data_IF_292786334908
#
_entry.id   IF_292786334908
#
_cell.length_a   1.000
_cell.length_b   1.000
_cell.length_c   1.000
_cell.angle_alpha   90.00
_cell.angle_beta   90.00
_cell.angle_gamma   90.00
#
_symmetry.space_group_name_H-M   'P 1'
#
loop_
_entity.id
_entity.type
_entity.pdbx_description
1 polymer ?
#
# COMPACT_ATOMS: atom_id res chain seq x y z
N UNK A 1 -0.56 -5.60 11.17
CA UNK A 1 -0.11 -5.39 12.64
C UNK A 1 0.98 -4.49 12.96
N UNK A 2 0.40 -3.58 13.98
CA UNK A 2 1.61 -2.48 14.83
C UNK A 2 2.81 -2.95 15.55
N UNK A 3 3.59 -2.49 14.87
CA UNK A 3 4.78 -2.80 15.87
C UNK A 3 4.93 -2.63 17.54
N UNK A 4 3.59 -1.76 17.81
CA UNK A 4 3.37 -1.68 19.04
C UNK A 4 2.71 -2.81 20.05
N UNK A 5 2.21 -3.66 19.17
CA UNK A 5 1.90 -4.45 19.83
C UNK A 5 2.21 -5.87 20.24
N UNK A 6 1.95 -6.41 21.50
CA UNK A 6 2.64 -7.27 22.30
C UNK A 6 2.98 -8.82 21.29
N UNK A 7 2.08 -9.20 20.63
CA UNK A 7 2.36 -9.63 19.84
C UNK A 7 2.84 -10.16 18.30
N UNK A 8 3.84 -9.04 18.16
CA UNK A 8 4.73 -8.44 16.66
C UNK A 8 5.49 -9.61 16.50
N UNK A 9 6.29 -10.17 17.78
CA UNK A 9 7.26 -11.34 17.66
C UNK A 9 6.74 -12.53 16.92
N UNK A 10 5.42 -13.16 17.11
CA UNK A 10 4.82 -13.96 17.17
C UNK A 10 3.92 -13.98 15.86
N UNK A 11 3.55 -12.39 15.61
CA UNK A 11 3.22 -12.35 14.16
C UNK A 11 4.24 -12.25 12.84
N UNK A 12 5.40 -11.71 12.90
CA UNK A 12 6.48 -12.12 11.99
C UNK A 12 7.06 -13.29 11.91
N UNK A 13 6.83 -14.10 13.17
CA UNK A 13 6.97 -15.59 12.74
C UNK A 13 6.67 -16.59 12.58
N UNK A 14 5.32 -16.13 12.23
CA UNK A 14 4.44 -16.94 11.98
C UNK A 14 4.39 -17.53 10.67
N UNK A 15 5.02 -16.88 9.55
CA UNK A 15 5.42 -17.33 8.42
C UNK A 15 6.62 -17.91 8.04
N UNK A 16 7.43 -18.21 9.04
CA UNK A 16 8.83 -18.97 8.78
C UNK A 16 8.54 -20.70 8.95
N UNK A 17 7.43 -20.69 9.67
CA UNK A 17 6.86 -22.26 9.61
C UNK A 17 5.96 -22.53 8.19
N UNK A 18 6.72 -23.30 7.34
CA UNK A 18 5.85 -23.56 6.03
C UNK A 18 4.71 -24.28 7.01
N UNK A 19 3.19 -24.20 5.81
CA UNK A 19 1.88 -25.00 6.15
C UNK A 19 1.65 -24.55 6.80
N UNK A 20 1.52 -23.53 7.63
CA UNK A 20 0.88 -22.94 8.74
C UNK A 20 0.06 -21.51 8.29
N UNK A 21 0.53 -20.71 7.41
CA UNK A 21 -0.04 -19.37 7.04
C UNK A 21 0.11 -19.57 5.17
N UNK A 22 0.36 -20.34 4.68
CA UNK A 22 0.50 -20.47 3.59
C UNK A 22 -0.18 -19.50 2.26
N UNK A 23 -1.56 -19.38 2.38
CA UNK A 23 -2.49 -18.17 1.59
C UNK A 23 -2.96 -17.38 2.30
N UNK A 24 -2.03 -16.51 3.32
CA UNK A 24 -2.12 -15.32 3.84
C UNK A 24 -0.98 -14.17 3.75
N UNK A 25 -0.97 -13.08 3.07
CA UNK A 25 -0.07 -12.22 3.13
C UNK A 25 0.25 -11.43 4.93
N UNK A 26 1.11 -11.12 5.29
CA UNK A 26 1.39 -10.74 6.78
C UNK A 26 2.00 -9.04 6.43
N UNK A 27 1.53 -8.25 7.12
CA UNK A 27 2.09 -6.21 6.85
C UNK A 27 2.36 -6.29 8.33
N UNK A 28 3.17 -5.48 8.55
CA UNK A 28 3.61 -4.61 9.07
C UNK A 28 3.65 -3.09 9.17
N UNK A 29 2.83 -2.41 10.13
CA UNK A 29 2.99 -1.16 10.16
C UNK A 29 3.72 -0.74 11.54
N UNK A 30 4.71 0.70 10.98
CA UNK A 30 5.67 1.09 11.51
C UNK A 30 5.07 2.78 11.57
N UNK A 31 5.77 3.61 12.64
CA UNK A 31 5.85 4.83 12.59
C UNK A 31 7.15 5.48 13.04
N UNK A 32 6.85 6.51 12.41
CA UNK A 32 8.18 7.85 12.90
C UNK A 32 9.16 7.23 13.92
N UNK A 33 8.18 7.65 14.92
CA UNK A 33 8.49 7.24 16.30
C UNK A 33 9.61 6.05 16.46
N UNK A 34 9.08 4.72 16.10
CA UNK A 34 9.82 3.34 15.93
C UNK A 34 11.22 3.79 14.73
N UNK A 35 10.95 4.27 14.32
CA UNK A 35 11.84 4.81 12.62
C UNK A 35 13.55 5.18 13.84
N UNK A 36 13.06 6.35 14.50
CA UNK A 36 13.74 6.97 15.25
C UNK A 36 14.45 6.13 16.47
N UNK A 37 13.72 5.30 16.86
CA UNK A 37 14.25 4.35 17.82
C UNK A 37 14.68 3.65 17.48
N UNK A 38 14.34 2.94 16.42
CA UNK A 38 15.75 2.25 15.38
C UNK A 38 16.61 2.78 15.00
N UNK A 39 17.19 3.95 14.36
CA UNK A 39 18.00 4.34 14.46
C UNK A 39 19.24 4.91 15.65
N UNK A 40 18.19 5.51 16.90
CA UNK A 40 18.86 5.71 17.76
C UNK A 40 19.31 4.65 18.84
N UNK A 41 19.18 3.28 18.44
CA UNK A 41 18.99 2.04 19.22
C UNK A 41 18.97 1.98 20.63
N UNK A 42 17.39 2.69 20.90
CA UNK A 42 16.80 2.68 22.09
C UNK A 42 16.25 1.44 22.02
N UNK A 43 15.39 1.40 23.42
CA UNK A 43 14.73 0.33 23.64
C UNK A 43 12.72 0.75 22.90
N UNK A 44 12.50 0.03 22.71
CA UNK A 44 10.62 0.03 22.27
C UNK A 44 10.01 -0.60 22.91
N UNK A 45 8.85 0.00 23.37
CA UNK A 45 8.14 -0.43 24.60
C UNK A 45 6.94 -1.35 23.85
N UNK A 46 6.41 -2.15 23.60
CA UNK A 46 5.11 -2.61 23.45
C UNK A 46 3.75 -2.28 24.58
N UNK A 47 2.82 -2.01 23.34
CA UNK A 47 1.78 -0.76 24.10
C UNK A 47 0.47 -1.35 22.94
N UNK A 48 -0.12 -2.01 23.76
CA UNK A 48 -1.43 -2.41 23.49
C UNK A 48 -2.60 -2.28 24.64
N UNK A 49 -4.17 -1.87 24.22
CA UNK A 49 -5.12 -1.49 25.08
C UNK A 49 -4.68 -0.59 26.41
N UNK A 50 -3.85 0.55 26.03
CA UNK A 50 -3.54 1.09 26.98
C UNK A 50 -2.61 1.28 28.23
N UNK A 51 -1.73 -0.25 27.94
CA UNK A 51 -0.98 -0.99 29.16
C UNK A 51 0.39 -1.37 28.14
N UNK A 52 1.33 -1.47 28.95
CA UNK A 52 2.58 -1.85 28.38
C UNK A 52 3.09 -3.28 29.33
N UNK A 53 3.41 -4.15 27.37
CA UNK A 53 3.65 -5.69 28.08
C UNK A 53 4.97 -5.62 28.25
N UNK A 54 5.60 -5.25 27.74
CA UNK A 54 7.30 -5.61 27.87
C UNK A 54 8.07 -4.06 26.91
N UNK A 55 9.22 -4.81 26.82
CA UNK A 55 10.36 -3.88 25.90
C UNK A 55 10.88 -4.78 24.85
N UNK A 56 11.69 -4.31 24.55
CA UNK A 56 12.72 -4.48 23.53
C UNK A 56 13.74 -3.50 22.90
N UNK A 57 14.96 -3.92 22.51
CA UNK A 57 15.50 -2.76 21.31
C UNK A 57 15.24 -3.06 20.11
N UNK A 58 14.95 -1.54 19.86
CA UNK A 58 14.10 -1.06 18.61
C UNK A 58 15.00 -1.69 17.25
N UNK A 59 16.25 -1.36 17.33
CA UNK A 59 17.00 -2.32 16.04
C UNK A 59 16.60 -3.41 16.00
N UNK A 60 17.01 -4.44 17.32
CA UNK A 60 16.20 -5.66 16.89
C UNK A 60 15.73 -6.16 17.11
N UNK A 61 14.42 -5.80 16.66
CA UNK A 61 12.73 -6.05 16.16
C UNK A 61 13.01 -5.41 14.70
N UNK A 62 13.41 -4.60 14.38
CA UNK A 62 13.70 -3.96 13.09
C UNK A 62 14.44 -5.65 12.28
N UNK A 63 15.95 -5.59 12.73
CA UNK A 63 16.84 -6.51 12.26
C UNK A 63 15.64 -8.03 11.80
N UNK A 64 15.52 -8.05 13.14
CA UNK A 64 14.01 -9.49 13.07
C UNK A 64 12.91 -9.38 11.70
N UNK A 65 12.53 -7.90 11.55
CA UNK A 65 11.53 -8.03 10.17
C UNK A 65 12.48 -8.11 8.73
N UNK A 66 13.21 -7.23 8.94
CA UNK A 66 14.40 -7.39 7.69
C UNK A 66 14.83 -9.22 7.21
N UNK A 67 15.10 -9.71 8.44
CA UNK A 67 15.44 -11.26 8.62
C UNK A 67 14.56 -12.21 7.58
N UNK A 68 13.12 -12.14 8.55
CA UNK A 68 12.08 -12.98 8.11
C UNK A 68 11.70 -12.20 6.71
N UNK A 69 11.69 -10.74 6.40
CA UNK A 69 11.84 -10.94 4.71
C UNK A 69 12.63 -11.01 3.91
N UNK A 70 13.67 -11.17 4.08
CA UNK A 70 14.95 -11.99 3.56
C UNK A 70 14.23 -13.62 2.70
N UNK A 71 13.69 -14.43 4.47
CA UNK A 71 13.84 -15.70 4.25
C UNK A 71 11.96 -15.89 3.65
N UNK A 72 11.61 -15.15 4.27
CA UNK A 72 10.13 -15.95 3.13
C UNK A 72 8.87 -14.72 2.90
N UNK A 73 9.96 -13.56 2.31
CA UNK A 73 9.20 -12.56 1.47
C UNK A 73 8.27 -11.43 1.77
N UNK A 74 8.15 -11.87 3.39
CA UNK A 74 7.13 -11.15 4.39
C UNK A 74 7.36 -11.13 5.84
N UNK A 75 7.35 -9.93 6.69
CA UNK A 75 6.00 -9.10 6.21
C UNK A 75 6.37 -7.82 5.36
N UNK A 76 5.19 -7.39 4.52
CA UNK A 76 5.26 -6.28 3.98
C UNK A 76 5.25 -5.19 4.76
N UNK A 77 5.87 -3.96 4.38
CA UNK A 77 6.13 -2.53 5.78
C UNK A 77 5.26 -1.89 5.68
N UNK A 78 4.80 -0.95 6.02
CA UNK A 78 4.00 0.39 6.12
C UNK A 78 3.98 1.88 6.66
N UNK A 79 4.58 2.47 6.43
CA UNK A 79 4.48 3.56 7.26
C UNK A 79 3.21 4.21 7.59
N UNK A 80 2.62 4.28 8.97
CA UNK A 80 1.39 3.99 9.00
C UNK A 80 0.80 6.13 9.04
N UNK A 81 2.40 6.62 9.29
CA UNK A 81 2.40 8.30 9.81
C UNK A 81 2.24 8.73 8.20
N UNK A 82 2.85 8.22 7.76
CA UNK A 82 2.58 8.83 5.87
C UNK A 82 1.19 8.08 5.43
N UNK A 83 0.51 7.06 5.40
CA UNK A 83 -0.76 6.53 5.32
C UNK A 83 -1.50 7.36 5.70
N UNK A 84 -1.64 7.84 7.06
CA UNK A 84 -2.52 8.14 7.73
C UNK A 84 -2.89 10.25 7.40
N UNK A 85 -1.87 10.69 7.01
CA UNK A 85 -1.58 12.23 6.47
C UNK A 85 -1.84 12.45 4.96
N UNK A 86 -1.50 11.61 4.32
CA UNK A 86 -2.07 11.32 2.72
C UNK A 86 -3.46 10.41 2.09
N UNK A 87 -4.41 10.51 3.11
CA UNK A 87 -5.34 9.98 2.70
C UNK A 87 -6.61 10.28 3.23
N UNK A 88 -8.00 9.97 2.73
CA UNK A 88 -9.14 10.66 2.86
C UNK A 88 -9.46 10.09 4.51
N UNK A 89 -8.52 9.67 5.54
CA UNK A 89 -8.56 9.49 7.08
C UNK A 89 -9.32 10.51 7.89
N UNK A 90 -9.31 11.36 7.32
CA UNK A 90 -9.95 12.58 8.04
C UNK A 90 -11.73 12.44 8.13
N UNK A 91 -12.18 11.99 6.65
CA UNK A 91 -13.45 11.97 6.85
C UNK A 91 -13.53 10.41 6.77
N UNK A 92 -12.92 9.24 6.66
CA UNK A 92 -13.10 8.03 6.65
C UNK A 92 -11.90 7.38 7.04
N UNK A 93 -11.42 7.16 8.53
CA UNK A 93 -10.65 6.29 9.00
C UNK A 93 -10.14 5.02 8.46
N UNK A 94 -8.77 5.27 7.86
CA UNK A 94 -8.29 3.88 7.36
C UNK A 94 -7.73 2.79 8.12
N UNK A 95 -8.31 1.51 7.63
CA UNK A 95 -7.60 0.09 8.64
C UNK A 95 -6.29 -0.45 8.45
N UNK A 96 -6.01 -0.12 6.74
CA UNK A 96 -5.05 -1.21 6.23
C UNK A 96 -4.89 -0.84 4.99
N UNK A 97 -4.79 -2.11 4.24
CA UNK A 97 -4.53 -1.74 2.60
C UNK A 97 -5.04 -3.20 2.28
N UNK A 98 -5.44 -3.24 0.78
CA UNK A 98 -5.53 -4.16 0.37
C UNK A 98 -4.52 -5.38 0.26
N UNK A 99 -4.61 -6.36 -0.01
CA UNK A 99 -3.63 -7.31 -0.21
C UNK A 99 -2.61 -6.74 -1.04
N UNK A 100 -2.61 -6.02 -2.18
CA UNK A 100 -1.65 -5.79 -3.24
C UNK A 100 -0.68 -4.44 -3.03
N UNK A 101 -1.48 -3.64 -1.34
CA UNK A 101 -0.39 -2.70 -0.72
C UNK A 101 -0.89 -1.13 -1.29
N UNK A 102 -1.80 -1.24 -2.37
CA UNK A 102 -1.62 0.02 -3.41
C UNK A 102 -2.93 0.63 -2.72
N UNK A 103 -4.31 0.02 -2.37
CA UNK A 103 -5.32 0.54 -1.95
C UNK A 103 -5.27 0.36 -0.03
N UNK A 104 -5.13 1.79 0.06
CA UNK A 104 -5.47 2.07 1.14
C UNK A 104 -6.88 2.19 1.91
N UNK A 105 -7.32 1.69 2.64
CA UNK A 105 -8.62 1.41 2.76
C UNK A 105 -9.58 1.33 3.99
N UNK A 106 -10.91 1.55 4.36
CA UNK A 106 -11.67 1.71 5.50
C UNK A 106 -12.27 0.28 5.59
N UNK A 107 -12.92 -0.38 6.43
CA UNK A 107 -13.35 -1.04 6.61
C UNK A 107 -14.79 -1.20 5.80
N UNK A 108 -15.21 -2.54 4.88
CA UNK A 108 -16.00 -2.62 4.00
C UNK A 108 -15.82 -1.59 2.50
N UNK A 109 -14.30 -1.01 2.34
CA UNK A 109 -14.40 -0.15 1.03
C UNK A 109 -14.05 -1.45 0.28
N UNK A 110 -14.10 -0.66 -1.14
CA UNK A 110 -13.52 -1.51 -2.42
C UNK A 110 -12.57 -0.99 -3.08
N UNK A 111 -12.14 -1.90 -3.47
CA UNK A 111 -10.76 -1.40 -5.12
C UNK A 111 -11.59 -1.51 -6.47
N UNK A 112 -12.33 -0.58 -6.55
CA UNK A 112 -12.45 -0.63 -8.27
C UNK A 112 -11.54 -0.06 -9.07
N UNK A 113 -10.71 -0.60 -9.75
CA UNK A 113 -9.85 -0.26 -10.23
C UNK A 113 -9.27 -0.18 -11.81
N UNK A 114 -8.39 0.83 -12.43
CA UNK A 114 -8.00 0.60 -13.78
C UNK A 114 -6.33 0.86 -13.99
N UNK A 115 -6.08 0.56 -14.97
CA UNK A 115 -4.70 0.95 -15.64
C UNK A 115 -4.57 1.25 -16.83
N UNK A 116 -4.02 2.57 -16.89
CA UNK A 116 -3.45 3.10 -18.43
C UNK A 116 -2.22 2.51 -19.13
N UNK A 117 -2.13 2.10 -20.23
CA UNK A 117 -1.14 1.85 -20.29
C UNK A 117 -0.01 2.60 -21.40
N UNK A 118 1.13 3.65 -20.81
CA UNK A 118 1.87 4.61 -20.73
C UNK A 118 2.36 4.46 -22.24
N UNK A 119 2.87 3.44 -22.62
CA UNK A 119 3.63 3.34 -24.52
C UNK A 119 2.30 3.91 -25.23
N UNK A 120 1.14 3.58 -25.28
CA UNK A 120 0.07 4.25 -26.08
C UNK A 120 -0.55 5.88 -26.00
N UNK A 121 0.66 6.06 -25.12
CA UNK A 121 0.98 7.83 -24.77
C UNK A 121 1.96 8.39 -25.75
N UNK A 122 2.94 7.84 -26.00
CA UNK A 122 3.89 8.25 -26.95
C UNK A 122 4.06 8.87 -28.71
N UNK A 123 4.48 9.99 -28.80
CA UNK A 123 4.47 10.55 -30.03
C UNK A 123 5.81 10.81 -30.45
N UNK A 124 5.92 10.61 -31.92
CA UNK A 124 7.09 10.08 -32.43
C UNK A 124 7.92 9.19 -31.38
N UNK A 125 9.43 9.55 -31.48
CA UNK A 125 10.13 9.12 -30.92
C UNK A 125 10.26 8.71 -29.14
N UNK A 126 10.03 10.13 -28.90
CA UNK A 126 10.88 10.55 -27.07
C UNK A 126 9.14 11.32 -26.66
N UNK A 127 8.19 12.11 -26.96
CA UNK A 127 7.75 13.06 -26.84
C UNK A 127 6.36 12.23 -26.04
N UNK A 128 5.66 12.85 -25.19
CA UNK A 128 4.81 12.06 -24.37
C UNK A 128 3.62 13.38 -24.80
N UNK A 129 2.34 12.36 -25.69
CA UNK A 129 0.74 13.67 -26.15
C UNK A 129 0.46 13.11 -24.56
N UNK A 130 0.31 14.43 -23.84
CA UNK A 130 -0.14 15.02 -22.44
C UNK A 130 -1.39 15.20 -22.74
N UNK A 131 -2.16 15.71 -23.93
CA UNK A 131 -3.51 16.14 -24.25
C UNK A 131 -4.09 14.89 -24.38
N UNK A 132 -3.85 13.62 -25.16
CA UNK A 132 -4.26 12.16 -25.29
C UNK A 132 -4.62 11.73 -23.79
N UNK A 133 -3.40 11.51 -22.97
CA UNK A 133 -3.47 11.21 -21.83
C UNK A 133 -4.36 11.68 -21.11
N UNK A 134 -4.36 12.88 -20.88
CA UNK A 134 -5.30 13.36 -19.67
C UNK A 134 -7.13 13.23 -20.44
N UNK A 135 -6.96 13.50 -21.78
CA UNK A 135 -7.91 12.92 -22.18
C UNK A 135 -8.78 11.60 -21.74
N UNK A 136 -7.99 10.65 -22.03
CA UNK A 136 -8.17 9.13 -21.95
C UNK A 136 -8.04 8.96 -20.20
N UNK A 137 -7.43 9.67 -19.23
CA UNK A 137 -7.67 9.94 -18.08
C UNK A 137 -9.16 10.21 -17.41
N UNK A 138 -9.15 11.26 -17.88
CA UNK A 138 -10.81 11.79 -17.38
C UNK A 138 -12.04 10.61 -18.04
N UNK A 139 -12.20 9.92 -19.37
CA UNK A 139 -12.57 8.70 -19.74
C UNK A 139 -12.62 7.63 -18.80
N UNK A 140 -11.49 7.39 -17.95
CA UNK A 140 -11.26 5.99 -16.91
C UNK A 140 -11.52 6.40 -15.64
N UNK A 141 -11.57 8.15 -15.39
CA UNK A 141 -12.40 8.02 -14.16
C UNK A 141 -13.65 7.71 -14.33
N UNK A 142 -14.73 8.46 -15.16
CA UNK A 142 -15.90 8.15 -15.27
C UNK A 142 -16.22 6.85 -15.53
N UNK A 143 -15.85 6.29 -16.55
CA UNK A 143 -15.62 5.04 -16.17
C UNK A 143 -15.72 4.04 -14.83
N UNK A 144 -14.78 4.43 -14.27
CA UNK A 144 -14.50 4.12 -13.14
C UNK A 144 -15.88 3.81 -11.98
N UNK A 145 -16.50 5.21 -12.31
CA UNK A 145 -17.15 5.73 -11.15
C UNK A 145 -18.74 5.39 -11.73
N UNK A 146 -18.93 4.93 -13.19
CA UNK A 146 -19.80 4.40 -13.88
C UNK A 146 -19.75 3.15 -12.84
N UNK A 147 -18.59 1.96 -13.22
CA UNK A 147 -18.72 0.72 -12.12
C UNK A 147 -18.90 0.65 -11.04
N UNK A 148 -18.46 1.70 -10.12
CA UNK A 148 -19.63 1.66 -8.98
C UNK A 148 -20.82 1.07 -8.78
N UNK A 149 -21.54 1.91 -9.55
CA UNK A 149 -23.11 1.78 -9.65
C UNK A 149 -23.51 0.67 -10.12
N UNK A 150 -23.04 0.05 -11.08
CA UNK A 150 -23.72 -1.09 -11.99
C UNK A 150 -22.75 -2.79 -11.05
N UNK A 151 -21.85 -2.25 -10.46
CA UNK A 151 -21.23 -3.82 -9.59
C UNK A 151 -22.17 -4.38 -9.03
N UNK A 152 -21.89 -5.30 -8.98
CA UNK A 152 -23.13 -6.08 -7.72
C UNK A 152 -21.79 -6.49 -6.70
N UNK A 153 -22.53 -5.83 -5.45
CA UNK A 153 -21.46 -6.33 -4.09
C UNK A 153 -22.27 -7.26 -2.81
N UNK A 154 -21.43 -8.22 -2.47
CA UNK A 154 -22.14 -9.22 -2.26
C UNK A 154 -22.46 -8.83 -0.46
N UNK A 155 -21.73 -7.45 0.12
CA UNK A 155 -22.70 -7.54 1.51
C UNK A 155 -23.10 -5.92 1.40
N UNK A 156 -24.35 -5.68 1.78
CA UNK A 156 -24.87 -4.75 1.82
C UNK A 156 -23.92 -3.36 2.78
N UNK A 157 -23.38 -3.85 3.77
CA UNK A 157 -22.16 -2.12 4.45
C UNK A 157 -20.94 -2.50 2.85
N UNK A 158 -21.12 -3.14 1.91
CA UNK A 158 -19.64 -2.74 1.08
C UNK A 158 -20.50 -2.11 -0.45
N UNK A 159 -21.99 -2.68 -0.21
CA UNK A 159 -22.26 -1.65 -1.49
C UNK A 159 -23.05 -0.19 -1.13
N UNK A 160 -22.96 0.03 0.25
CA UNK A 160 -23.50 1.30 1.12
C UNK A 160 -22.01 2.38 1.14
N UNK A 161 -20.87 1.47 1.43
CA UNK A 161 -19.85 1.99 1.40
C UNK A 161 -19.12 2.65 0.01
N UNK A 162 -19.55 2.05 -0.78
CA UNK A 162 -18.95 2.32 -2.14
C UNK A 162 -19.70 3.40 -3.10
N UNK A 163 -21.42 2.93 -2.49
CA UNK A 163 -22.34 4.83 -3.36
C UNK A 163 -21.83 5.79 -2.47
N UNK A 164 -21.71 5.53 -0.94
CA UNK A 164 -21.10 6.78 -0.10
C UNK A 164 -19.57 7.35 -0.75
N UNK A 165 -18.39 6.54 -0.98
CA UNK A 165 -17.29 7.03 -0.83
C UNK A 165 -16.84 7.15 -2.66
N UNK A 166 -17.34 6.17 -3.58
CA UNK A 166 -16.99 6.27 -4.75
C UNK A 166 -15.64 6.03 -4.95
N UNK A 167 -14.92 5.57 -3.92
CA UNK A 167 -13.34 5.19 -3.98
C UNK A 167 -12.95 4.61 -5.66
N UNK A 168 -11.96 5.09 -5.96
CA UNK A 168 -11.81 4.72 -7.27
C UNK A 168 -9.82 4.64 -7.38
N UNK A 169 -9.52 3.48 -8.34
CA UNK A 169 -7.59 3.41 -8.29
C UNK A 169 -7.39 3.89 -9.70
N UNK A 170 -7.35 4.53 -10.07
CA UNK A 170 -6.91 4.73 -11.94
C UNK A 170 -5.04 4.57 -11.30
N UNK A 171 -4.68 3.63 -11.86
CA UNK A 171 -3.16 3.74 -11.89
C UNK A 171 -2.24 3.79 -13.44
N UNK A 172 -1.03 3.02 -13.59
CA UNK A 172 -0.74 3.02 -15.02
C UNK A 172 0.01 1.80 -15.30
N UNK A 173 0.60 0.94 -16.61
CA UNK A 173 1.08 -0.20 -16.58
C UNK A 173 2.28 0.39 -17.96
N UNK A 174 3.00 -0.53 -18.21
CA UNK A 174 3.97 -0.04 -19.04
C UNK A 174 5.14 0.82 -18.76
N UNK A 175 5.16 1.42 -17.56
CA UNK A 175 6.27 2.24 -17.11
C UNK A 175 8.11 1.69 -17.79
N UNK A 176 8.38 0.92 -18.07
CA UNK A 176 9.67 0.01 -18.18
C UNK A 176 9.45 0.45 -20.00
N UNK A 177 8.62 0.19 -20.64
CA UNK A 177 8.34 0.40 -21.89
C UNK A 177 8.30 1.78 -22.35
N UNK A 178 7.99 2.28 -21.94
CA UNK A 178 7.50 3.68 -21.51
C UNK A 178 9.04 4.50 -21.49
N UNK A 179 9.80 4.16 -20.74
CA UNK A 179 10.85 4.73 -20.72
C UNK A 179 11.82 4.26 -21.77
N UNK A 180 12.04 3.00 -21.88
CA UNK A 180 12.54 2.53 -23.11
C UNK A 180 12.46 3.27 -24.66
N UNK A 181 11.07 3.60 -24.78
CA UNK A 181 10.81 4.01 -26.20
C UNK A 181 11.60 5.68 -26.00
N UNK A 182 11.22 6.13 -24.87
CA UNK A 182 11.94 7.31 -24.95
C UNK A 182 13.51 7.31 -24.79
N UNK A 183 14.44 6.28 -24.75
CA UNK A 183 15.88 6.36 -24.08
C UNK A 183 16.39 6.57 -22.95
N UNK A 184 15.30 6.67 -21.85
CA UNK A 184 15.45 7.05 -20.68
C UNK A 184 16.07 6.01 -20.04
N UNK A 185 17.14 5.41 -19.19
CA UNK A 185 17.30 4.84 -18.01
C UNK A 185 16.69 4.91 -16.70
N UNK A 186 16.32 4.07 -16.10
CA UNK A 186 15.38 3.93 -14.83
C UNK A 186 16.46 4.47 -14.21
N UNK A 187 15.67 5.73 -13.08
CA UNK A 187 16.90 6.22 -11.93
C UNK A 187 17.55 6.89 -12.61
N UNK A 188 17.53 7.22 -13.68
CA UNK A 188 18.39 8.70 -14.00
C UNK A 188 17.68 10.02 -13.85
N UNK A 189 18.38 10.60 -13.68
CA UNK A 189 17.58 12.15 -13.11
C UNK A 189 16.68 12.93 -14.36
N UNK A 190 16.36 12.18 -15.68
CA UNK A 190 15.67 12.41 -16.37
C UNK A 190 14.50 11.55 -15.97
N UNK A 191 14.72 10.67 -15.58
CA UNK A 191 13.56 9.30 -15.56
C UNK A 191 12.64 9.73 -13.77
N UNK A 192 13.44 10.56 -12.99
CA UNK A 192 12.71 10.90 -12.12
C UNK A 192 11.79 12.48 -12.11
#
# INVERSE_FOLDING_TARGET
MSVNHPDIINFIDSKLVHGTLSHFNISVSVNDEFLEAVESDVDWEFKFAHQTYGKMKARKLWNKIIDNMLECAEPGLINWNNLVKNNSYYYDPVTGTNPCGEAVLSPYDVCDLGSLPLPNFITGNVNTNWKKLGEVTKLAVRFLDDVVDVNKYVLNEIDVKAHNSRRIGLGVMGLAEYLFAKGLRYGSDKAT
#
